data_IF_297621667786
#
_entry.id   IF_297621667786
#
_cell.length_a   1.000
_cell.length_b   1.000
_cell.length_c   1.000
_cell.angle_alpha   90.00
_cell.angle_beta   90.00
_cell.angle_gamma   90.00
#
_symmetry.space_group_name_H-M   'P 1'
#
loop_
_entity.id
_entity.type
_entity.pdbx_description
1 polymer ?
#
# COMPACT_ATOMS: atom_id res chain seq x y z
N UNK A 1 11.25 -14.83 -12.07
CA UNK A 1 11.61 -13.06 -12.72
C UNK A 1 10.41 -12.17 -12.14
N UNK A 2 10.90 -11.40 -11.78
CA UNK A 2 10.19 -9.61 -11.14
C UNK A 2 10.15 -9.06 -12.57
N UNK A 3 9.21 -8.64 -13.16
CA UNK A 3 8.95 -7.80 -13.89
C UNK A 3 8.29 -6.64 -13.62
N UNK A 4 8.66 -5.37 -13.93
CA UNK A 4 8.66 -4.12 -13.41
C UNK A 4 7.23 -3.85 -13.60
N UNK A 5 6.32 -3.71 -12.61
CA UNK A 5 5.27 -3.26 -12.70
C UNK A 5 5.33 -1.79 -12.10
N UNK A 6 4.81 -0.49 -12.82
CA UNK A 6 4.85 0.58 -12.32
C UNK A 6 3.79 0.77 -11.17
N UNK A 7 2.39 0.02 -11.18
CA UNK A 7 1.21 0.62 -10.67
C UNK A 7 1.03 -1.28 -10.09
N UNK A 8 1.10 -1.25 -8.73
CA UNK A 8 0.83 -2.02 -7.78
C UNK A 8 -0.67 -1.86 -6.77
N UNK A 9 -1.47 -2.83 -7.47
CA UNK A 9 -2.61 -3.03 -6.60
C UNK A 9 -3.39 -3.65 -5.57
N UNK A 10 -3.41 -3.32 -4.69
CA UNK A 10 -3.44 -4.06 -3.53
C UNK A 10 -4.42 -4.42 -2.77
N UNK A 11 -4.54 -5.64 -2.18
CA UNK A 11 -6.06 -5.98 -1.43
C UNK A 11 -5.44 -6.62 -0.03
N UNK A 12 -6.22 -5.57 1.37
CA UNK A 12 -5.46 -5.93 2.14
C UNK A 12 -3.80 -6.32 2.65
N UNK A 13 -2.68 -5.61 2.07
CA UNK A 13 -1.47 -6.29 2.36
C UNK A 13 -0.90 -5.93 3.06
N UNK A 14 -1.35 -5.73 4.47
CA UNK A 14 -0.62 -6.25 5.54
C UNK A 14 -1.67 -7.08 6.76
N UNK A 15 -2.35 -7.72 5.85
CA UNK A 15 -3.46 -8.66 6.88
C UNK A 15 -2.69 -9.75 7.11
N UNK A 16 -2.99 -9.88 8.52
CA UNK A 16 -1.63 -11.35 8.90
C UNK A 16 -0.42 -11.47 8.81
N UNK A 17 0.45 -10.25 8.46
CA UNK A 17 1.53 -9.56 8.59
C UNK A 17 1.42 -9.50 10.79
N UNK A 18 3.00 -9.61 10.62
CA UNK A 18 3.71 -9.27 12.63
C UNK A 18 3.83 -8.08 11.96
N UNK A 19 4.39 -7.11 12.83
CA UNK A 19 4.85 -5.62 12.98
C UNK A 19 6.50 -5.77 12.04
N UNK A 20 6.87 -6.68 12.34
CA UNK A 20 8.68 -6.58 11.84
C UNK A 20 8.48 -6.89 10.18
N UNK A 21 7.22 -7.77 9.81
CA UNK A 21 6.92 -7.96 8.21
C UNK A 21 6.14 -6.71 7.66
N UNK A 22 5.16 -6.08 8.35
CA UNK A 22 4.78 -4.97 8.12
C UNK A 22 5.70 -3.28 7.63
N UNK A 23 6.98 -3.59 8.86
CA UNK A 23 7.65 -2.42 8.45
C UNK A 23 8.69 -2.87 7.45
N UNK A 24 9.29 -4.14 6.95
CA UNK A 24 9.52 -4.32 6.27
C UNK A 24 8.56 -3.87 4.36
N UNK A 25 7.62 -4.55 4.92
CA UNK A 25 6.45 -4.33 3.18
C UNK A 25 6.43 -2.48 3.04
N UNK A 26 6.27 -1.84 3.95
CA UNK A 26 6.28 0.01 4.08
C UNK A 26 7.56 -0.20 3.00
N UNK A 27 8.31 -0.28 3.90
CA UNK A 27 9.83 -0.17 3.24
C UNK A 27 9.57 -0.30 1.50
N UNK A 28 9.52 -1.52 0.91
CA UNK A 28 8.92 -1.57 -0.06
C UNK A 28 8.34 -0.97 -0.78
N UNK A 29 6.95 -0.67 -0.34
CA UNK A 29 5.88 0.39 -0.60
C UNK A 29 7.01 1.86 -1.15
N UNK A 30 7.74 2.43 0.08
CA UNK A 30 8.12 3.60 0.01
C UNK A 30 9.32 3.55 -1.30
N UNK A 31 10.58 2.65 -0.89
CA UNK A 31 11.02 2.28 -2.33
C UNK A 31 10.08 2.52 -4.26
N UNK A 32 9.12 1.68 -4.17
CA UNK A 32 8.04 1.89 -5.42
C UNK A 32 7.67 3.50 -5.40
N UNK A 33 7.13 3.47 -4.53
CA UNK A 33 7.00 5.17 -4.60
C UNK A 33 7.79 6.16 -5.30
N UNK A 34 9.33 6.52 -4.86
CA UNK A 34 10.24 7.22 -4.56
C UNK A 34 10.98 6.84 -6.68
N UNK A 35 10.58 5.44 -7.12
CA UNK A 35 11.19 5.31 -8.09
C UNK A 35 9.92 5.32 -9.06
N UNK A 36 8.91 6.47 -8.92
CA UNK A 36 8.09 7.05 -9.31
C UNK A 36 6.93 6.32 -10.00
N UNK A 37 6.47 5.42 -8.95
CA UNK A 37 5.47 3.95 -8.76
C UNK A 37 4.23 4.79 -8.56
N UNK A 38 3.15 3.82 -8.73
CA UNK A 38 1.74 4.05 -7.98
C UNK A 38 1.24 2.82 -7.15
N UNK A 39 0.60 3.05 -6.33
CA UNK A 39 0.22 2.11 -5.50
C UNK A 39 -1.46 2.52 -4.94
N UNK A 40 -2.01 1.94 -5.36
CA UNK A 40 -4.07 1.88 -5.21
C UNK A 40 -4.01 0.39 -4.30
N UNK A 41 -4.23 0.25 -2.92
CA UNK A 41 -4.65 -0.22 -1.64
C UNK A 41 -6.15 -0.02 -0.93
N UNK A 42 -6.43 -1.61 -0.80
CA UNK A 42 -7.67 -1.45 0.22
C UNK A 42 -6.73 -2.28 0.98
N UNK A 43 -7.65 -1.08 2.23
CA UNK A 43 -7.42 -1.62 3.53
C UNK A 43 -7.70 -0.90 4.67
N UNK A 44 -7.94 -1.49 5.81
CA UNK A 44 -9.11 -1.28 6.62
C UNK A 44 -7.92 -0.29 7.75
N UNK A 45 -6.87 -0.80 7.66
CA UNK A 45 -6.15 0.05 8.85
C UNK A 45 -4.88 1.00 8.07
N UNK A 46 -4.53 2.46 8.52
CA UNK A 46 -3.53 2.95 7.92
C UNK A 46 -2.48 2.51 7.48
N UNK A 47 -1.98 2.62 6.04
CA UNK A 47 -0.58 2.01 6.14
C UNK A 47 1.04 2.76 5.95
N UNK A 48 0.65 3.71 6.67
CA UNK A 48 1.84 5.04 7.07
C UNK A 48 2.54 5.67 6.22
N UNK A 49 1.83 5.67 5.08
CA UNK A 49 2.65 6.05 3.76
C UNK A 49 2.16 7.49 3.38
N UNK A 50 3.15 8.89 3.70
CA UNK A 50 3.13 9.67 3.75
C UNK A 50 2.67 10.49 2.27
N UNK A 51 1.94 11.58 2.44
CA UNK A 51 1.36 11.83 1.08
C UNK A 51 0.06 11.18 0.22
N UNK A 52 -0.24 9.87 1.10
CA UNK A 52 -0.80 9.08 0.77
C UNK A 52 -2.56 9.85 0.32
N UNK A 53 -3.26 9.60 -0.58
CA UNK A 53 -4.84 9.85 -0.70
C UNK A 53 -5.40 9.02 -0.24
N UNK A 54 -6.71 9.07 0.55
CA UNK A 54 -7.56 8.43 1.28
C UNK A 54 -9.24 8.12 0.44
N UNK A 55 -9.65 7.65 0.04
CA UNK A 55 -10.61 7.53 0.25
C UNK A 55 -11.74 6.59 0.83
N UNK A 56 -12.80 6.90 1.75
CA UNK A 56 -13.82 5.97 2.36
C UNK A 56 -14.65 5.50 1.83
N UNK A 57 -15.05 4.11 1.71
CA UNK A 57 -15.63 3.63 1.04
C UNK A 57 -17.28 3.73 1.95
N UNK A 58 -18.26 4.52 1.75
CA UNK A 58 -19.48 4.72 2.48
C UNK A 58 -20.56 4.57 1.98
N UNK A 59 -21.72 4.28 2.25
CA UNK A 59 -22.95 4.11 1.51
C UNK A 59 -23.39 5.80 1.55
N UNK A 60 -24.18 5.80 0.29
CA UNK A 60 -24.89 7.52 0.11
C UNK A 60 -26.12 7.20 0.42
N UNK A 61 -26.17 8.05 1.59
CA UNK A 61 -27.47 8.14 2.21
C UNK A 61 -28.15 8.87 1.26
#
# INVERSE_FOLDING_TARGET
LVSHRPIWLLDEPTAGLDKASEERFGGLMRVHLADGGIIVAATHLPLGLEGARELQMRVAG
#
